data_IF_955718430074
#
_entry.id   IF_955718430074
#
_cell.length_a   1.000
_cell.length_b   1.000
_cell.length_c   1.000
_cell.angle_alpha   90.00
_cell.angle_beta   90.00
_cell.angle_gamma   90.00
#
_symmetry.space_group_name_H-M   'P 1'
#
loop_
_entity.id
_entity.type
_entity.pdbx_description
1 polymer ?
#
# COMPACT_ATOMS: atom_id res chain seq x y z
N UNK A 1 61.92 -13.93 -0.46
CA UNK A 1 62.96 -13.18 -1.43
C UNK A 1 62.62 -13.45 -2.80
N UNK A 2 61.51 -13.91 -3.31
CA UNK A 2 61.75 -14.32 -4.76
C UNK A 2 62.07 -13.02 -6.23
N UNK A 3 60.87 -12.22 -5.58
CA UNK A 3 61.38 -10.63 -6.39
C UNK A 3 62.44 -10.38 -6.88
N UNK A 4 63.66 -10.55 -6.09
CA UNK A 4 65.20 -9.73 -6.49
C UNK A 4 65.63 -10.75 -8.32
N UNK A 5 64.98 -12.19 -7.71
CA UNK A 5 65.94 -13.01 -8.51
C UNK A 5 65.00 -13.08 -10.01
N UNK A 6 63.79 -12.32 -9.97
CA UNK A 6 62.91 -11.92 -11.64
C UNK A 6 63.21 -10.59 -12.08
N UNK A 7 63.36 -9.68 -11.53
CA UNK A 7 64.24 -8.65 -11.90
C UNK A 7 65.01 -8.54 -12.39
N UNK A 8 66.40 -9.73 -11.64
CA UNK A 8 67.20 -10.02 -13.27
C UNK A 8 67.69 -10.41 -14.32
N UNK A 9 66.86 -11.44 -14.14
CA UNK A 9 66.90 -12.15 -15.62
C UNK A 9 65.98 -10.77 -16.75
N UNK A 10 65.23 -10.11 -16.02
CA UNK A 10 64.04 -9.38 -17.19
C UNK A 10 65.57 -8.22 -17.83
N UNK A 11 66.49 -7.80 -16.98
CA UNK A 11 67.61 -6.99 -17.39
C UNK A 11 68.58 -7.79 -18.40
N UNK A 12 68.55 -9.36 -18.32
CA UNK A 12 69.92 -9.93 -19.14
C UNK A 12 68.73 -10.15 -20.90
N UNK A 13 67.62 -9.73 -20.91
CA UNK A 13 66.82 -10.10 -21.77
C UNK A 13 67.41 -9.16 -23.64
N UNK A 14 67.63 -9.48 -24.78
CA UNK A 14 68.02 -8.82 -25.75
C UNK A 14 67.19 -7.77 -26.05
N UNK A 15 67.50 -6.39 -26.73
CA UNK A 15 66.71 -5.23 -26.36
C UNK A 15 65.03 -5.24 -27.09
N UNK A 16 65.16 -6.10 -28.62
CA UNK A 16 63.86 -7.04 -29.01
C UNK A 16 63.04 -7.05 -27.88
N UNK A 17 63.37 -8.12 -26.97
CA UNK A 17 62.69 -9.06 -26.07
C UNK A 17 62.20 -8.03 -24.93
N UNK A 18 63.07 -6.49 -24.17
CA UNK A 18 62.31 -5.66 -23.71
C UNK A 18 61.25 -5.06 -24.54
N UNK A 19 61.37 -4.87 -25.44
CA UNK A 19 60.97 -3.71 -26.03
C UNK A 19 59.13 -4.23 -26.42
N UNK A 20 58.93 -5.87 -26.66
CA UNK A 20 58.25 -6.33 -27.03
C UNK A 20 57.62 -6.28 -25.50
N UNK A 21 58.13 -6.96 -24.46
CA UNK A 21 57.84 -7.08 -22.66
C UNK A 21 57.45 -5.96 -22.57
N UNK A 22 57.60 -4.59 -22.74
CA UNK A 22 57.66 -3.03 -22.08
C UNK A 22 55.97 -2.91 -23.23
N UNK A 23 55.74 -3.29 -23.95
CA UNK A 23 54.39 -2.92 -25.51
C UNK A 23 53.21 -3.64 -24.84
N UNK A 24 53.68 -4.93 -24.06
CA UNK A 24 52.70 -6.02 -23.83
C UNK A 24 52.23 -5.91 -22.73
N UNK A 25 52.75 -4.91 -21.76
CA UNK A 25 52.71 -4.62 -20.57
C UNK A 25 52.06 -3.88 -20.39
N UNK A 26 51.95 -2.79 -21.39
CA UNK A 26 51.22 -1.66 -21.73
C UNK A 26 49.87 -1.67 -22.02
N UNK A 27 49.60 -2.87 -22.74
CA UNK A 27 48.40 -3.13 -23.69
C UNK A 27 47.44 -3.36 -22.38
N UNK A 28 48.23 -4.86 -21.84
CA UNK A 28 47.61 -5.74 -20.36
C UNK A 28 47.09 -4.14 -19.84
N UNK A 29 48.22 -3.69 -19.21
CA UNK A 29 47.38 -2.63 -17.88
C UNK A 29 46.35 -1.51 -18.37
N UNK A 30 46.77 -1.44 -19.80
CA UNK A 30 45.48 -0.29 -20.40
C UNK A 30 44.03 -1.50 -20.50
N UNK A 31 44.07 -2.70 -20.68
CA UNK A 31 43.23 -3.64 -21.10
C UNK A 31 42.42 -3.51 -19.82
N UNK A 32 43.27 -3.93 -18.93
CA UNK A 32 42.70 -4.04 -17.24
C UNK A 32 41.97 -2.89 -17.10
N UNK A 33 42.88 -1.62 -17.40
CA UNK A 33 42.10 -0.43 -16.54
C UNK A 33 41.14 -0.33 -17.42
N UNK A 34 40.77 -0.38 -18.52
CA UNK A 34 39.28 0.11 -19.61
C UNK A 34 38.70 -0.90 -18.92
N UNK A 35 38.83 -2.57 -18.55
CA UNK A 35 37.97 -3.30 -18.44
C UNK A 35 37.09 -3.07 -17.03
N UNK A 36 38.34 -2.63 -16.16
CA UNK A 36 37.77 -2.31 -14.33
C UNK A 36 36.65 -0.98 -15.13
N UNK A 37 37.27 -0.41 -15.26
CA UNK A 37 36.02 1.44 -15.91
C UNK A 37 34.94 0.76 -15.90
N UNK A 38 35.20 -0.19 -17.56
CA UNK A 38 33.59 -0.20 -18.01
C UNK A 38 33.01 -1.01 -16.67
N UNK A 39 33.37 -1.97 -16.45
CA UNK A 39 32.19 -2.95 -15.27
C UNK A 39 31.93 -1.84 -14.30
N UNK A 40 32.82 -1.17 -14.01
CA UNK A 40 31.77 -0.12 -12.72
C UNK A 40 31.13 0.79 -13.21
N UNK A 41 30.84 1.29 -14.65
CA UNK A 41 30.24 2.59 -15.27
C UNK A 41 28.79 1.04 -15.56
N UNK A 42 28.75 0.29 -16.20
CA UNK A 42 27.59 -0.56 -16.31
C UNK A 42 26.66 -0.63 -15.37
N UNK A 43 27.68 -1.17 -13.94
CA UNK A 43 26.90 -1.46 -13.04
C UNK A 43 26.21 -0.54 -12.16
N UNK A 44 26.91 0.91 -12.49
CA UNK A 44 26.52 2.36 -11.92
C UNK A 44 25.39 2.48 -12.69
N UNK A 45 25.07 2.21 -14.13
CA UNK A 45 24.28 2.72 -14.55
C UNK A 45 22.73 1.84 -14.80
N UNK A 46 22.97 0.36 -14.82
CA UNK A 46 22.05 -0.49 -14.36
C UNK A 46 21.09 -0.12 -13.19
N UNK A 47 22.21 -0.40 -11.84
CA UNK A 47 21.40 0.65 -10.69
C UNK A 47 20.09 1.45 -11.24
N UNK A 48 21.34 2.67 -11.54
CA UNK A 48 20.32 4.11 -11.18
C UNK A 48 19.19 3.87 -12.46
N UNK A 49 19.42 3.05 -13.46
CA UNK A 49 18.21 2.66 -14.34
C UNK A 49 17.09 2.01 -13.52
N UNK A 50 17.35 1.19 -12.61
CA UNK A 50 16.26 0.23 -11.91
C UNK A 50 15.85 0.87 -11.06
N UNK A 51 16.57 1.92 -10.04
CA UNK A 51 16.03 2.61 -8.93
C UNK A 51 15.27 4.12 -9.76
N UNK A 52 15.19 4.34 -10.70
CA UNK A 52 14.55 5.41 -11.47
C UNK A 52 13.21 4.49 -12.01
N UNK A 53 13.23 3.57 -12.30
CA UNK A 53 11.76 2.80 -12.81
C UNK A 53 11.15 2.29 -11.51
N UNK A 54 11.76 1.94 -10.19
CA UNK A 54 11.06 1.86 -9.37
C UNK A 54 10.07 2.68 -9.17
N UNK A 55 11.27 3.98 -8.37
CA UNK A 55 10.35 5.28 -8.14
C UNK A 55 9.05 5.90 -9.47
N UNK A 56 9.63 5.73 -10.68
CA UNK A 56 8.21 5.86 -11.33
C UNK A 56 7.02 5.08 -11.79
N UNK A 57 7.34 3.65 -11.04
CA UNK A 57 6.09 2.89 -10.94
C UNK A 57 5.55 2.91 -9.73
N UNK A 58 6.20 3.16 -8.22
CA UNK A 58 6.12 3.84 -7.27
C UNK A 58 4.75 5.15 -7.27
N UNK A 59 5.03 6.07 -8.10
CA UNK A 59 4.21 7.28 -7.96
C UNK A 59 2.98 7.13 -8.98
N UNK A 60 3.24 5.91 -9.95
CA UNK A 60 2.07 5.63 -10.47
C UNK A 60 1.19 4.80 -9.69
N UNK A 61 1.72 4.11 -8.79
CA UNK A 61 0.88 3.10 -8.16
C UNK A 61 0.15 4.43 -7.17
N UNK A 62 0.81 5.23 -6.49
CA UNK A 62 0.53 6.32 -6.08
C UNK A 62 -0.99 7.07 -6.26
N UNK A 63 -0.52 7.54 -7.70
CA UNK A 63 -1.52 8.18 -8.32
C UNK A 63 -2.84 7.15 -8.39
N UNK A 64 -3.18 5.70 -8.62
CA UNK A 64 -3.91 5.26 -8.55
C UNK A 64 -4.93 5.10 -7.10
N UNK A 65 -3.76 4.81 -6.08
CA UNK A 65 -4.37 4.92 -4.87
C UNK A 65 -5.18 6.44 -4.55
N UNK A 66 -4.11 7.46 -4.47
CA UNK A 66 -5.09 8.89 -4.51
C UNK A 66 -6.21 8.82 -5.32
N UNK A 67 -6.64 8.52 -6.91
CA UNK A 67 -7.34 8.58 -7.89
C UNK A 67 -8.84 7.80 -6.88
N UNK A 68 -8.90 6.94 -6.54
CA UNK A 68 -9.38 5.54 -5.64
C UNK A 68 -9.85 6.47 -4.17
N UNK A 69 -8.76 7.06 -3.52
CA UNK A 69 -9.14 7.91 -2.42
C UNK A 69 -10.36 8.94 -2.92
N UNK A 70 -9.91 9.89 -3.91
CA UNK A 70 -10.70 10.79 -4.46
C UNK A 70 -12.31 10.45 -5.07
N UNK A 71 -12.34 9.34 -5.40
CA UNK A 71 -13.43 8.80 -5.90
C UNK A 71 -14.55 8.42 -4.92
N UNK A 72 -13.69 8.03 -3.75
CA UNK A 72 -14.17 7.54 -2.65
C UNK A 72 -15.16 8.54 -1.81
N UNK A 73 -14.50 9.68 -1.61
CA UNK A 73 -14.50 10.83 -0.96
C UNK A 73 -15.50 11.30 -2.12
N UNK A 74 -15.42 12.14 -3.59
CA UNK A 74 -16.37 12.78 -3.95
C UNK A 74 -17.57 11.64 -3.88
N UNK A 75 -17.69 10.52 -3.84
CA UNK A 75 -19.33 9.27 -3.58
C UNK A 75 -19.80 9.48 -2.44
N UNK A 76 -18.90 9.64 -1.53
CA UNK A 76 -19.78 10.21 -0.16
C UNK A 76 -20.06 11.46 0.00
N UNK A 77 -19.54 12.34 -0.58
CA UNK A 77 -20.18 14.21 -0.65
C UNK A 77 -20.92 13.53 -1.29
N UNK A 78 -20.62 13.03 -2.20
CA UNK A 78 -22.50 13.26 -3.28
C UNK A 78 -23.46 12.61 -2.43
N UNK A 79 -23.30 11.36 -1.79
CA UNK A 79 -24.54 10.37 -0.99
C UNK A 79 -24.49 11.76 0.40
N UNK A 80 -24.01 12.15 0.74
CA UNK A 80 -24.60 12.83 1.95
C UNK A 80 -25.68 14.12 1.71
N UNK A 81 -25.48 14.43 0.45
CA UNK A 81 -26.78 15.54 -0.01
C UNK A 81 -27.66 14.87 -0.45
N UNK A 82 -27.54 13.62 -0.37
CA UNK A 82 -28.96 12.82 -0.80
C UNK A 82 -30.18 13.53 0.32
N UNK A 83 -31.73 13.70 -0.38
CA UNK A 83 -32.29 14.13 0.14
C UNK A 83 -33.17 13.19 2.14
N UNK A 84 -33.10 12.44 1.91
CA UNK A 84 -33.73 11.63 3.09
C UNK A 84 -32.83 11.80 4.41
N UNK A 85 -31.28 11.69 3.93
CA UNK A 85 -30.19 11.53 5.29
C UNK A 85 -30.91 12.88 5.95
N UNK A 86 -30.99 14.37 5.57
CA UNK A 86 -31.04 15.42 6.85
C UNK A 86 -32.58 15.07 7.66
N UNK A 87 -33.64 14.92 6.96
CA UNK A 87 -34.76 14.79 7.62
C UNK A 87 -34.44 13.27 8.59
N UNK A 88 -33.73 12.25 7.88
CA UNK A 88 -33.50 10.84 8.84
C UNK A 88 -32.23 11.30 10.61
N UNK A 89 -31.61 12.49 10.44
CA UNK A 89 -30.96 12.77 11.45
C UNK A 89 -31.96 13.83 11.84
N UNK A 90 -32.99 14.72 11.65
CA UNK A 90 -33.28 15.81 12.37
C UNK A 90 -34.79 15.13 13.26
N UNK A 91 -35.22 13.77 13.14
CA UNK A 91 -36.54 13.46 13.36
C UNK A 91 -36.03 12.08 14.29
N UNK A 92 -34.66 11.58 13.98
CA UNK A 92 -34.08 10.14 14.73
C UNK A 92 -34.97 9.43 14.34
N UNK A 93 -35.68 9.31 12.51
CA UNK A 93 -35.86 8.01 12.22
C UNK A 93 -35.25 7.47 11.21
N UNK A 94 -34.63 6.44 10.91
CA UNK A 94 -33.87 5.99 10.47
C UNK A 94 -33.93 4.75 9.83
N UNK A 95 -35.21 4.04 9.71
CA UNK A 95 -35.93 3.09 9.08
C UNK A 95 -35.89 3.07 7.54
N UNK A 96 -36.42 4.06 7.06
CA UNK A 96 -36.15 4.43 5.44
C UNK A 96 -34.91 4.85 4.86
N UNK A 97 -34.13 5.42 5.48
CA UNK A 97 -32.36 5.41 5.54
C UNK A 97 -31.64 4.38 5.16
N UNK A 98 -32.24 3.03 6.29
CA UNK A 98 -30.99 2.13 6.51
C UNK A 98 -31.24 1.54 5.00
N UNK A 99 -32.15 1.06 4.40
CA UNK A 99 -32.67 0.22 3.36
C UNK A 99 -31.99 1.27 1.87
N UNK A 100 -31.92 2.38 1.84
CA UNK A 100 -31.12 3.11 0.93
C UNK A 100 -29.69 3.40 1.24
N UNK A 101 -29.46 3.47 2.12
CA UNK A 101 -27.82 3.45 2.63
C UNK A 101 -27.40 2.25 2.22
N UNK A 102 -27.90 1.14 2.68
CA UNK A 102 -27.19 -0.13 2.48
C UNK A 102 -27.59 -0.55 0.34
N UNK A 103 -28.40 -0.03 0.25
CA UNK A 103 -28.32 0.13 -1.99
C UNK A 103 -27.26 0.65 -1.77
N UNK A 104 -26.78 1.66 -1.25
CA UNK A 104 -26.06 2.87 -1.89
C UNK A 104 -24.28 1.94 -2.15
N UNK A 105 -24.11 1.21 -0.28
CA UNK A 105 -23.24 0.95 -0.06
C UNK A 105 -22.76 -0.13 -1.29
N UNK A 106 -23.73 -1.17 -1.21
CA UNK A 106 -23.60 -1.95 -2.67
C UNK A 106 -23.72 -1.64 -3.81
N UNK A 107 -23.98 -0.52 -4.45
CA UNK A 107 -23.77 -0.37 -5.63
C UNK A 107 -22.21 0.30 -5.80
N UNK A 108 -21.98 1.05 -5.11
CA UNK A 108 -20.64 1.11 -4.77
C UNK A 108 -19.21 0.64 -4.39
N UNK A 109 -19.87 -0.82 -4.08
CA UNK A 109 -19.17 -1.83 -3.70
C UNK A 109 -18.19 -1.63 -2.30
N UNK A 110 -19.01 -0.54 -1.72
CA UNK A 110 -18.40 -0.29 -0.37
C UNK A 110 -18.64 -1.47 0.94
N UNK A 111 -17.60 -1.40 1.78
CA UNK A 111 -17.65 -2.88 2.71
C UNK A 111 -18.17 -1.84 3.97
N UNK A 112 -18.04 -0.63 4.41
CA UNK A 112 -18.75 0.32 5.07
C UNK A 112 -19.26 1.29 5.18
N UNK A 113 -20.35 1.67 5.54
CA UNK A 113 -21.24 2.74 4.94
C UNK A 113 -22.23 3.07 6.21
N UNK A 114 -21.67 4.61 7.36
CA UNK A 114 -22.85 4.54 8.23
C UNK A 114 -22.85 5.89 8.81
N UNK A 115 -23.85 6.16 9.38
CA UNK A 115 -24.08 7.72 9.60
C UNK A 115 -24.16 7.70 11.09
N UNK A 116 -23.37 9.36 11.45
CA UNK A 116 -23.36 9.90 12.74
C UNK A 116 -24.15 11.15 12.77
N UNK A 117 -24.09 11.42 14.91
CA UNK A 117 -25.08 12.36 14.40
C UNK A 117 -23.63 13.39 14.71
N UNK A 118 -24.63 14.75 14.92
CA UNK A 118 -23.49 15.62 14.71
C UNK A 118 -22.34 15.63 15.84
N UNK A 119 -22.88 14.81 17.12
CA UNK A 119 -21.54 14.45 18.00
C UNK A 119 -20.70 14.12 17.93
N UNK A 120 -20.72 12.81 16.75
CA UNK A 120 -20.06 11.63 16.11
C UNK A 120 -20.37 10.18 16.58
N UNK A 121 -21.95 10.23 17.34
CA UNK A 121 -22.20 9.26 17.71
C UNK A 121 -22.49 8.48 16.30
N UNK A 122 -22.62 7.45 15.90
CA UNK A 122 -22.88 6.36 15.46
C UNK A 122 -24.71 6.04 15.18
N UNK A 123 -25.31 6.17 14.72
CA UNK A 123 -26.60 6.62 14.94
C UNK A 123 -27.45 5.57 13.44
N UNK A 124 -26.64 4.98 12.62
CA UNK A 124 -26.89 4.32 11.60
C UNK A 124 -26.37 3.39 11.38
N UNK A 125 -25.86 1.83 11.17
CA UNK A 125 -24.37 1.27 10.13
C UNK A 125 -25.34 0.42 9.66
N UNK A 126 -25.16 0.63 8.08
CA UNK A 126 -26.18 0.67 6.30
C UNK A 126 -26.66 -1.92 6.67
N UNK A 127 -25.51 -1.81 6.65
CA UNK A 127 -24.72 -3.49 7.16
C UNK A 127 -25.78 -3.83 8.49
N UNK A 128 -26.12 -3.02 9.40
CA UNK A 128 -26.46 -3.93 10.61
C UNK A 128 -27.67 -3.09 11.20
N UNK A 129 -28.54 -2.43 10.53
CA UNK A 129 -29.97 -1.76 10.86
C UNK A 129 -30.50 -2.42 11.98
N UNK A 130 -30.94 -3.03 11.97
CA UNK A 130 -31.25 -3.47 13.39
C UNK A 130 -30.26 -3.78 14.48
N UNK A 131 -28.84 -3.23 14.42
CA UNK A 131 -27.91 -3.03 15.10
C UNK A 131 -27.74 -2.18 16.44
N UNK A 132 -29.04 -1.09 16.06
CA UNK A 132 -29.37 -0.17 16.96
C UNK A 132 -28.25 1.33 16.66
N UNK A 133 -28.47 2.65 17.54
CA UNK A 133 -27.81 3.22 17.68
C UNK A 133 -26.23 2.91 18.43
N UNK A 134 -25.19 2.99 18.40
CA UNK A 134 -23.80 2.83 19.48
C UNK A 134 -22.27 3.07 18.62
N UNK A 135 -21.84 3.57 19.60
CA UNK A 135 -20.45 3.82 19.75
C UNK A 135 -20.13 5.34 19.06
N UNK A 136 -18.77 5.38 18.85
CA UNK A 136 -18.28 7.06 19.16
C UNK A 136 -17.66 6.97 17.68
N UNK A 137 -17.79 7.60 16.58
CA UNK A 137 -17.11 7.83 15.50
C UNK A 137 -16.28 8.92 15.98
N UNK A 138 -16.39 10.03 16.73
CA UNK A 138 -15.68 11.03 16.52
C UNK A 138 -13.98 11.34 16.70
N UNK A 139 -13.34 10.33 17.58
CA UNK A 139 -12.28 9.83 17.24
C UNK A 139 -11.72 9.16 16.19
N UNK A 140 -12.44 9.50 15.06
CA UNK A 140 -12.40 8.71 13.46
C UNK A 140 -11.72 9.84 12.85
N UNK A 141 -10.58 10.34 12.32
CA UNK A 141 -10.21 11.65 11.99
C UNK A 141 -10.74 12.06 10.80
N UNK A 142 -11.24 11.23 9.40
CA UNK A 142 -11.90 11.78 8.62
C UNK A 142 -13.66 12.38 8.94
N UNK A 143 -14.26 11.46 9.88
CA UNK A 143 -15.38 12.00 11.03
C UNK A 143 -15.16 13.21 11.40
N UNK A 144 -13.81 13.39 12.44
CA UNK A 144 -13.92 15.07 13.20
C UNK A 144 -13.99 16.04 12.38
N UNK A 145 -13.12 15.49 10.95
CA UNK A 145 -13.24 16.97 9.96
C UNK A 145 -14.19 16.95 9.22
N UNK A 146 -14.67 16.24 9.27
CA UNK A 146 -16.36 15.98 8.39
C UNK A 146 -17.18 17.17 9.26
N UNK A 147 -17.39 16.63 10.52
CA UNK A 147 -18.07 17.34 11.85
C UNK A 147 -17.95 19.02 11.85
N UNK A 148 -16.58 19.35 11.22
CA UNK A 148 -16.16 20.82 10.62
C UNK A 148 -16.44 21.43 9.50
N UNK A 149 -17.44 20.57 8.63
CA UNK A 149 -17.76 20.85 7.37
C UNK A 149 -16.83 20.36 6.40
N UNK A 150 -15.87 19.25 6.36
CA UNK A 150 -14.77 18.84 5.45
C UNK A 150 -14.94 17.80 4.93
N UNK A 151 -15.60 17.41 3.83
CA UNK A 151 -15.02 16.27 3.74
C UNK A 151 -13.67 15.60 3.02
N UNK A 152 -12.97 14.55 3.92
CA UNK A 152 -12.19 14.10 3.35
C UNK A 152 -12.07 12.28 3.00
N UNK A 153 -10.67 11.80 2.85
CA UNK A 153 -10.35 10.64 2.70
C UNK A 153 -9.16 10.13 2.86
N UNK A 154 -8.90 8.69 3.01
CA UNK A 154 -7.48 8.39 3.17
C UNK A 154 -7.47 6.96 3.90
N UNK A 155 -6.20 6.63 4.33
CA UNK A 155 -6.53 5.06 5.09
C UNK A 155 -6.22 5.36 6.36
N UNK A 156 -6.71 4.22 7.17
CA UNK A 156 -6.70 4.39 8.68
C UNK A 156 -6.76 2.84 9.35
N UNK A 157 -5.84 2.27 10.36
CA UNK A 157 -5.89 1.12 10.90
C UNK A 157 -7.29 1.58 11.93
N UNK A 158 -8.12 0.00 11.77
CA UNK A 158 -9.61 0.18 12.22
C UNK A 158 -9.31 -1.04 13.16
N UNK A 159 -9.41 -0.74 14.63
CA UNK A 159 -9.67 -1.79 15.67
C UNK A 159 -10.56 -2.63 15.32
N UNK A 160 -10.23 -4.03 15.97
CA UNK A 160 -10.83 -5.12 15.96
C UNK A 160 -12.34 -4.62 16.34
N UNK A 161 -12.56 -4.05 17.35
CA UNK A 161 -13.83 -3.31 17.82
C UNK A 161 -14.65 -3.31 16.80
N UNK A 162 -14.44 -2.04 16.33
CA UNK A 162 -15.07 -1.31 15.21
C UNK A 162 -15.26 -1.95 14.09
N UNK A 163 -14.47 -3.26 13.49
CA UNK A 163 -14.54 -3.93 12.53
C UNK A 163 -15.99 -4.69 12.85
N UNK A 164 -15.82 -5.47 13.91
CA UNK A 164 -16.94 -6.05 14.47
C UNK A 164 -18.31 -5.03 14.85
N UNK A 165 -18.34 -4.46 15.00
CA UNK A 165 -19.32 -3.80 15.26
C UNK A 165 -20.28 -3.48 13.65
N UNK A 166 -19.18 -3.10 12.81
CA UNK A 166 -19.90 -2.93 11.16
C UNK A 166 -20.28 -4.67 10.38
N UNK A 167 -19.50 -5.40 10.83
CA UNK A 167 -19.83 -6.77 10.65
C UNK A 167 -18.52 -8.37 11.38
N UNK A 168 -18.97 -9.10 11.35
CA UNK A 168 -18.38 -10.16 11.82
C UNK A 168 -17.60 -10.93 10.73
N UNK A 169 -17.79 -10.72 9.65
CA UNK A 169 -17.00 -11.42 8.20
C UNK A 169 -16.10 -10.02 7.81
N UNK A 170 -16.45 -9.13 8.30
CA UNK A 170 -15.15 -7.51 8.26
C UNK A 170 -13.81 -8.05 9.34
N UNK A 171 -14.27 -8.36 10.22
CA UNK A 171 -13.47 -8.34 11.34
C UNK A 171 -12.43 -9.94 11.10
N UNK A 172 -13.37 -10.89 10.74
CA UNK A 172 -12.87 -12.25 10.09
C UNK A 172 -11.82 -12.07 8.90
N UNK A 173 -12.39 -11.27 7.70
CA UNK A 173 -11.71 -10.75 6.44
C UNK A 173 -10.01 -9.66 6.82
N UNK A 174 -10.12 -9.30 8.11
CA UNK A 174 -9.36 -8.61 8.58
C UNK A 174 -7.70 -9.14 9.42
N UNK A 175 -8.27 -10.47 9.85
CA UNK A 175 -7.56 -11.20 10.41
C UNK A 175 -6.86 -11.99 9.83
N UNK A 176 -5.31 -11.97 10.32
CA UNK A 176 -4.17 -13.02 9.78
C UNK A 176 -3.67 -13.69 11.12
N UNK A 177 -3.82 -15.05 10.32
CA UNK A 177 -2.93 -15.68 11.38
C UNK A 177 -1.18 -15.02 10.44
N UNK A 178 0.46 -15.06 11.56
CA UNK A 178 1.16 -15.07 10.74
C UNK A 178 1.73 -16.27 10.03
N UNK A 179 1.92 -15.70 8.74
CA UNK A 179 2.56 -17.20 7.77
C UNK A 179 4.34 -17.22 8.37
N UNK A 180 4.78 -18.29 9.10
CA UNK A 180 6.09 -18.38 8.58
C UNK A 180 7.03 -18.00 7.35
N UNK A 181 7.64 -16.59 7.79
CA UNK A 181 8.96 -16.23 6.66
C UNK A 181 10.22 -15.81 6.86
N UNK A 182 10.87 -16.60 6.32
CA UNK A 182 12.19 -16.74 6.46
C UNK A 182 12.86 -15.10 6.66
N UNK A 183 13.84 -14.62 7.61
CA UNK A 183 14.62 -13.44 7.30
C UNK A 183 13.50 -12.37 7.86
N UNK A 184 12.21 -12.50 8.16
CA UNK A 184 11.73 -11.68 9.08
C UNK A 184 11.89 -11.12 10.42
N UNK A 185 11.96 -9.78 10.55
CA UNK A 185 11.86 -9.66 12.00
C UNK A 185 11.13 -10.53 12.96
N UNK A 186 11.70 -10.89 14.17
CA UNK A 186 11.21 -11.57 15.21
C UNK A 186 9.82 -10.25 16.05
N UNK A 187 9.25 -11.12 16.29
CA UNK A 187 7.31 -10.61 16.93
C UNK A 187 6.98 -11.41 18.35
N UNK A 188 6.63 -11.03 19.30
CA UNK A 188 5.86 -11.55 20.07
C UNK A 188 4.59 -12.08 19.54
N UNK A 189 3.84 -11.53 18.65
CA UNK A 189 2.85 -11.41 18.07
C UNK A 189 2.63 -12.74 17.08
N UNK A 190 1.50 -13.45 17.17
CA UNK A 190 1.40 -14.74 16.07
C UNK A 190 0.01 -14.29 15.12
N UNK A 191 -0.69 -12.74 15.18
CA UNK A 191 -1.69 -12.41 14.66
C UNK A 191 -1.81 -10.96 14.27
N UNK A 192 -2.76 -10.62 13.64
CA UNK A 192 -2.75 -9.32 13.29
C UNK A 192 -4.65 -9.34 12.98
N UNK A 193 -5.55 -8.50 14.03
CA UNK A 193 -6.75 -8.93 13.92
C UNK A 193 -7.22 -7.02 13.32
N UNK A 194 -6.49 -5.86 13.63
CA UNK A 194 -6.79 -4.55 12.85
C UNK A 194 -7.01 -4.91 11.35
N UNK A 195 -7.55 -3.86 10.94
CA UNK A 195 -7.86 -3.53 9.37
C UNK A 195 -7.05 -2.41 8.56
N UNK A 196 -6.56 -2.49 7.96
CA UNK A 196 -6.56 -1.42 6.84
C UNK A 196 -7.41 -0.86 6.08
N UNK A 197 -8.15 0.45 6.09
CA UNK A 197 -9.36 0.58 5.30
C UNK A 197 -9.04 1.88 4.88
N UNK A 198 -9.27 2.08 3.65
CA UNK A 198 -9.68 3.44 2.60
C UNK A 198 -10.86 3.74 3.17
N UNK A 199 -10.80 4.81 3.97
CA UNK A 199 -12.46 5.42 4.61
C UNK A 199 -11.90 7.10 4.09
N UNK A 200 -13.56 7.41 3.65
CA UNK A 200 -13.95 8.74 3.29
C UNK A 200 -15.22 9.01 4.59
N UNK A 201 -15.03 10.39 5.19
CA UNK A 201 -16.53 10.92 5.64
C UNK A 201 -16.70 12.21 4.83
N UNK A 202 -18.12 12.59 4.56
CA UNK A 202 -18.26 13.49 3.62
C UNK A 202 -19.80 14.50 4.86
N UNK A 203 -19.61 16.09 5.72
CA UNK A 203 -20.91 16.37 6.20
C UNK A 203 -22.23 16.17 5.74
N UNK A 204 -23.64 16.40 6.38
CA UNK A 204 -24.70 16.24 6.03
C UNK A 204 -25.02 17.64 6.47
N UNK A 205 -24.91 18.50 5.56
CA UNK A 205 -25.49 19.87 6.18
C UNK A 205 -27.03 19.91 5.58
N UNK A 206 -27.69 21.24 7.18
CA UNK A 206 -28.59 22.26 7.22
C UNK A 206 -28.72 22.97 5.71
N UNK A 207 -30.39 23.57 5.93
CA UNK A 207 -30.18 24.82 5.29
C UNK A 207 -28.86 25.95 5.47
N UNK A 208 -28.83 26.26 6.54
CA UNK A 208 -27.60 26.91 6.64
C UNK A 208 -26.49 26.98 6.54
N UNK A 209 -26.08 25.39 6.25
CA UNK A 209 -24.68 24.77 6.14
C UNK A 209 -23.83 24.57 7.06
N UNK A 210 -24.60 24.69 8.21
CA UNK A 210 -24.06 23.97 9.35
C UNK A 210 -23.97 22.15 9.13
N UNK A 211 -23.18 21.44 9.62
CA UNK A 211 -23.57 20.03 10.13
C UNK A 211 -24.12 19.16 10.96
N UNK A 212 -25.23 18.64 10.27
CA UNK A 212 -26.28 17.77 11.31
C UNK A 212 -25.34 16.19 11.59
N UNK A 213 -25.23 16.29 11.02
CA UNK A 213 -23.96 14.65 11.07
C UNK A 213 -23.19 14.25 10.04
N UNK A 214 -23.09 13.36 9.82
CA UNK A 214 -21.46 12.38 9.40
C UNK A 214 -22.00 11.80 8.61
N UNK A 215 -21.87 11.26 6.84
CA UNK A 215 -21.81 9.82 6.32
C UNK A 215 -20.66 9.67 6.01
N UNK A 216 -20.03 8.23 6.88
CA UNK A 216 -18.83 8.03 6.48
C UNK A 216 -18.68 6.39 6.10
N UNK A 217 -18.07 6.10 5.35
CA UNK A 217 -17.58 4.95 4.73
C UNK A 217 -16.59 4.46 4.48
N UNK A 218 -16.44 3.05 3.75
CA UNK A 218 -14.71 3.17 2.83
C UNK A 218 -14.81 1.57 2.69
N UNK A 219 -13.72 0.97 1.94
CA UNK A 219 -13.22 -0.28 1.29
C UNK A 219 -12.06 -0.80 2.63
N UNK A 220 -12.62 -2.20 3.23
CA UNK A 220 -10.93 -2.25 4.12
C UNK A 220 -10.40 -3.12 2.31
N UNK A 221 -9.03 -3.37 3.00
CA UNK A 221 -7.94 -3.63 1.95
C UNK A 221 -7.61 -5.15 2.43
N UNK A 222 -7.59 -5.44 3.63
CA UNK A 222 -7.22 -6.92 4.01
C UNK A 222 -8.06 -7.98 3.14
N UNK A 223 -7.40 -8.80 2.28
CA UNK A 223 -7.57 -9.30 1.22
C UNK A 223 -8.72 -9.06 -0.06
N UNK A 224 -8.69 -7.76 0.01
CA UNK A 224 -9.13 -6.67 -1.37
C UNK A 224 -8.03 -6.82 -2.42
N UNK A 225 -8.20 -7.71 -3.19
CA UNK A 225 -7.00 -7.32 -4.33
C UNK A 225 -7.31 -6.35 -5.70
N UNK A 226 -8.69 -5.78 -5.45
CA UNK A 226 -8.62 -4.78 -6.64
C UNK A 226 -7.62 -3.32 -6.55
N UNK A 227 -7.29 -3.23 -5.62
CA UNK A 227 -6.14 -2.38 -5.83
C UNK A 227 -4.60 -2.38 -6.49
N UNK A 228 -4.29 -3.96 -5.72
CA UNK A 228 -2.93 -4.06 -5.98
C UNK A 228 -3.31 -4.62 -7.45
N UNK A 229 -4.35 -5.40 -8.02
CA UNK A 229 -4.19 -5.97 -9.36
C UNK A 229 -4.47 -4.83 -10.46
N UNK A 230 -5.36 -4.07 -10.26
CA UNK A 230 -5.21 -2.15 -10.66
C UNK A 230 -4.17 -1.91 -11.21
N UNK A 231 -3.25 -1.82 -10.01
CA UNK A 231 -1.74 -1.32 -9.62
C UNK A 231 -1.11 -1.87 -10.60
N UNK A 232 -1.15 -3.76 -11.01
CA UNK A 232 -0.23 -4.40 -11.93
C UNK A 232 -0.39 -3.97 -12.98
N UNK A 233 -2.21 -3.63 -13.55
CA UNK A 233 -2.73 -3.55 -14.53
C UNK A 233 -1.87 -2.64 -15.25
N UNK A 234 -2.13 -1.26 -14.44
CA UNK A 234 -1.67 0.25 -14.99
C UNK A 234 -0.22 0.38 -15.49
N UNK A 235 0.61 0.13 -14.17
CA UNK A 235 1.98 -0.22 -14.13
C UNK A 235 2.95 -1.01 -14.53
N UNK A 236 2.66 -2.27 -14.86
CA UNK A 236 3.23 -3.44 -15.39
C UNK A 236 2.48 -3.66 -16.71
N UNK A 237 1.25 -2.95 -17.13
CA UNK A 237 0.68 -3.71 -18.39
C UNK A 237 0.44 -4.67 -19.40
N UNK A 238 1.11 -5.56 -18.11
CA UNK A 238 0.73 -6.95 -18.77
C UNK A 238 2.03 -7.69 -19.86
N UNK A 239 3.48 -6.92 -19.04
CA UNK A 239 4.95 -7.13 -19.11
C UNK A 239 5.03 -8.61 -18.93
N UNK A 240 5.78 -8.89 -19.91
CA UNK A 240 6.02 -10.42 -19.09
C UNK A 240 7.83 -10.72 -19.45
N UNK A 241 8.48 -11.42 -18.77
CA UNK A 241 9.89 -11.70 -19.00
C UNK A 241 9.62 -13.29 -18.57
N UNK A 242 10.70 -13.59 -19.24
CA UNK A 242 10.82 -15.71 -19.94
C UNK A 242 9.56 -16.38 -19.82
N UNK A 243 8.35 -15.53 -20.07
CA UNK A 243 6.83 -15.98 -20.19
C UNK A 243 6.19 -15.79 -19.03
N UNK A 244 7.17 -15.49 -17.54
CA UNK A 244 6.31 -14.86 -16.43
C UNK A 244 6.11 -13.69 -16.32
N UNK A 245 4.64 -12.79 -15.53
CA UNK A 245 4.64 -11.76 -15.63
C UNK A 245 5.78 -11.21 -14.62
N UNK A 246 5.42 -9.73 -15.07
CA UNK A 246 6.64 -8.69 -14.05
C UNK A 246 5.99 -8.10 -13.73
N UNK A 247 6.53 -7.65 -12.35
CA UNK A 247 5.79 -6.89 -11.63
C UNK A 247 4.92 -6.94 -10.78
N UNK A 248 5.30 -6.78 -9.33
CA UNK A 248 4.19 -7.35 -8.64
C UNK A 248 3.98 -6.16 -7.20
N UNK A 249 2.51 -5.56 -6.74
CA UNK A 249 1.89 -5.07 -6.20
C UNK A 249 1.56 -5.46 -4.70
N UNK A 250 1.82 -4.95 -3.87
CA UNK A 250 1.67 -5.48 -2.20
C UNK A 250 1.44 -4.24 -1.33
N UNK A 251 0.15 -4.52 -0.96
CA UNK A 251 -0.18 -3.55 0.36
C UNK A 251 0.21 -4.03 1.30
N UNK A 252 1.10 -3.92 2.25
CA UNK A 252 1.32 -4.02 3.91
C UNK A 252 0.78 -2.96 4.94
N UNK A 253 0.14 -4.02 5.84
CA UNK A 253 0.00 -3.35 6.94
C UNK A 253 0.92 -3.50 8.29
N UNK A 254 2.05 -2.22 8.87
CA UNK A 254 2.91 -2.36 8.92
C UNK A 254 4.31 -3.46 7.82
N UNK A 255 4.67 -4.60 8.56
CA UNK A 255 5.53 -5.74 7.85
C UNK A 255 4.52 -7.07 7.32
N UNK A 256 3.18 -7.09 7.63
CA UNK A 256 2.37 -7.99 7.26
C UNK A 256 1.51 -7.58 5.94
N UNK A 257 1.71 -8.39 4.86
CA UNK A 257 1.06 -8.53 3.68
C UNK A 257 -0.23 -8.95 3.74
N UNK A 258 -1.47 -7.78 3.64
CA UNK A 258 -2.83 -7.90 3.76
C UNK A 258 -3.21 -8.14 2.07
N UNK A 259 -2.95 -7.48 1.29
CA UNK A 259 -3.10 -7.84 0.26
C UNK A 259 -2.00 -7.92 -1.31
N UNK A 260 -2.21 -8.84 -1.86
CA UNK A 260 -0.85 -8.67 -3.04
C UNK A 260 -1.12 -9.85 -3.90
N UNK A 261 -0.82 -9.52 -5.76
CA UNK A 261 -0.95 -9.88 -6.59
C UNK A 261 0.19 -11.52 -6.67
N UNK A 262 1.19 -11.36 -5.60
CA UNK A 262 2.16 -12.18 -5.54
C UNK A 262 1.43 -13.78 -5.30
N UNK A 263 2.11 -14.99 -5.35
CA UNK A 263 1.29 -16.28 -5.06
C UNK A 263 2.52 -17.20 -4.54
N UNK A 264 2.10 -17.93 -4.14
CA UNK A 264 2.88 -19.06 -3.18
C UNK A 264 3.25 -19.72 -4.03
N UNK A 265 3.85 -20.79 -3.82
CA UNK A 265 4.14 -22.33 -4.13
C UNK A 265 3.02 -23.27 -4.60
N UNK A 266 1.57 -22.78 -3.58
CA UNK A 266 0.49 -23.42 -4.22
C UNK A 266 -0.66 -23.21 -5.28
N UNK A 267 0.17 -22.00 -5.67
CA UNK A 267 -0.32 -20.84 -6.46
C UNK A 267 -2.21 -20.28 -5.68
N UNK A 268 -1.67 -19.79 -4.77
CA UNK A 268 -2.83 -19.14 -3.70
C UNK A 268 -1.56 -17.16 -3.65
N UNK A 269 -2.74 -16.72 -2.96
CA UNK A 269 -1.88 -15.05 -3.04
C UNK A 269 -1.35 -14.97 -2.02
N UNK A 270 -0.30 -14.46 -1.74
CA UNK A 270 1.17 -14.90 -0.42
C UNK A 270 0.39 -13.78 0.80
N UNK A 271 -0.38 -13.85 1.29
CA UNK A 271 -0.94 -13.37 2.11
C UNK A 271 -0.57 -13.67 3.82
N UNK A 272 -0.44 -12.79 4.61
CA UNK A 272 -0.17 -13.46 6.20
C UNK A 272 1.34 -13.57 6.32
N UNK A 273 2.07 -13.48 5.02
CA UNK A 273 3.39 -13.35 5.30
C UNK A 273 4.23 -11.98 5.39
N UNK A 274 4.96 -11.87 5.81
CA UNK A 274 5.84 -10.77 6.23
C UNK A 274 6.95 -10.27 5.49
N UNK A 275 7.43 -9.11 5.49
CA UNK A 275 8.75 -8.16 4.38
C UNK A 275 10.25 -8.97 5.78
N UNK A 276 11.21 -9.03 5.47
CA UNK A 276 12.55 -9.67 5.61
C UNK A 276 12.45 -7.91 6.90
N UNK A 277 13.05 -8.22 7.79
CA UNK A 277 14.43 -7.62 8.90
C UNK A 277 15.01 -6.33 8.07
N UNK A 278 15.28 -6.89 6.83
CA UNK A 278 16.24 -5.21 6.40
C UNK A 278 15.31 -4.51 5.34
N UNK A 279 14.30 -5.17 4.42
CA UNK A 279 13.24 -4.37 3.94
C UNK A 279 12.46 -3.29 5.28
N UNK A 280 12.00 -4.01 6.61
CA UNK A 280 11.20 -3.15 7.47
C UNK A 280 11.84 -2.25 7.86
N UNK A 281 13.29 -2.57 7.94
CA UNK A 281 14.24 -1.40 8.69
C UNK A 281 14.33 -0.33 7.96
N UNK A 282 14.75 -0.70 6.56
CA UNK A 282 14.88 0.32 5.52
C UNK A 282 13.35 0.99 5.28
N UNK A 283 12.74 0.56 5.10
CA UNK A 283 11.30 1.34 4.58
C UNK A 283 10.52 1.85 5.64
N UNK A 284 10.20 0.99 6.74
CA UNK A 284 9.75 1.42 7.96
C UNK A 284 10.28 2.18 8.75
N UNK A 285 11.41 1.61 9.17
CA UNK A 285 12.20 2.54 10.28
C UNK A 285 13.04 3.56 9.84
N UNK A 286 13.33 3.89 8.38
CA UNK A 286 14.31 4.77 8.21
C UNK A 286 13.27 5.42 6.98
N UNK A 287 13.09 5.13 6.49
CA UNK A 287 12.00 5.68 5.39
C UNK A 287 12.83 5.61 4.13
N UNK A 288 13.19 4.81 3.67
CA UNK A 288 13.95 4.79 2.06
C UNK A 288 13.31 4.11 1.49
#
# INVERSE_FOLDING_TARGET
MPIRRTVRRVIDLPLRAKLVLSFLAVILFGGVLLFVIGTRIEHRTIVTLAEAKVRHDLASAWTVYEERANALRDTLRLSAMLRFLRPALEQNSFGEAAGRLDGIRREFGLDVLSLADGSGRVVLRSRRPDGGPGGDASGNPFVARALRGEASAGTRIVPPAELLAEGEDLAERARFQFVPTPMAAVRPEYSEDRGMMLEAAAPVLDDAGRPLGVLYGGLLFNRNYDLVDRVKEIVFKGEKYKGSDIGTATVFQDDLRIATNVLDDRGSRAVGTRVSREVKEAVLDRGE
#
